data_IF_223566492674
#
_entry.id   IF_223566492674
#
_cell.length_a   1.000
_cell.length_b   1.000
_cell.length_c   1.000
_cell.angle_alpha   90.00
_cell.angle_beta   90.00
_cell.angle_gamma   90.00
#
_symmetry.space_group_name_H-M   'P 1'
#
loop_
_entity.id
_entity.type
_entity.pdbx_description
1 polymer ?
#
# COMPACT_ATOMS: atom_id res chain seq x y z
N UNK A 1 -33.65 -51.37 19.34
CA UNK A 1 -33.27 -49.93 18.60
C UNK A 1 -32.83 -49.14 20.08
N UNK A 2 -31.50 -48.48 19.41
CA UNK A 2 -30.65 -47.58 20.41
C UNK A 2 -29.70 -46.99 19.29
N UNK A 3 -30.11 -45.25 18.76
CA UNK A 3 -29.82 -45.05 17.58
C UNK A 3 -28.88 -43.32 17.97
N UNK A 4 -28.27 -43.49 19.51
CA UNK A 4 -27.82 -42.10 19.64
C UNK A 4 -26.66 -42.03 18.43
N UNK A 5 -26.50 -40.89 18.50
CA UNK A 5 -25.59 -39.55 18.49
C UNK A 5 -24.34 -39.79 17.41
N UNK A 6 -24.80 -39.66 15.68
CA UNK A 6 -23.07 -38.83 14.93
C UNK A 6 -22.82 -37.61 15.61
N UNK A 7 -21.25 -37.73 15.38
CA UNK A 7 -20.29 -37.04 15.27
C UNK A 7 -20.23 -35.83 16.05
N UNK A 8 -19.10 -36.62 17.16
CA UNK A 8 -18.33 -35.57 17.97
C UNK A 8 -17.65 -34.92 16.61
N UNK A 9 -17.60 -33.62 16.65
CA UNK A 9 -16.20 -32.76 16.01
C UNK A 9 -16.23 -31.58 15.77
N UNK A 10 -16.14 -30.28 16.33
CA UNK A 10 -15.52 -29.16 15.80
C UNK A 10 -16.04 -28.19 15.04
N UNK A 11 -17.43 -28.13 15.32
CA UNK A 11 -17.88 -26.58 15.27
C UNK A 11 -16.94 -25.14 15.87
N UNK A 12 -16.26 -24.60 15.06
CA UNK A 12 -15.21 -23.62 15.88
C UNK A 12 -16.55 -21.95 16.56
N UNK A 13 -16.69 -22.19 17.80
CA UNK A 13 -17.52 -21.05 18.12
C UNK A 13 -16.97 -19.80 17.64
N UNK A 14 -17.48 -19.45 16.60
CA UNK A 14 -17.79 -17.88 16.28
C UNK A 14 -18.33 -17.10 17.31
N UNK A 15 -18.16 -15.96 17.69
CA UNK A 15 -18.88 -14.94 18.01
C UNK A 15 -19.30 -15.17 19.76
N UNK A 16 -18.61 -14.62 20.32
CA UNK A 16 -19.08 -13.89 21.26
C UNK A 16 -17.92 -13.20 22.49
N UNK A 17 -17.66 -12.07 22.07
CA UNK A 17 -17.05 -11.01 22.39
C UNK A 17 -18.20 -10.08 22.84
N UNK A 18 -18.92 -9.68 23.51
CA UNK A 18 -19.59 -8.82 24.58
C UNK A 18 -19.56 -7.24 23.95
N UNK A 19 -20.87 -6.57 24.11
CA UNK A 19 -21.07 -5.33 24.10
C UNK A 19 -20.80 -4.84 25.28
N UNK A 20 -20.14 -3.72 25.61
CA UNK A 20 -19.73 -2.93 26.77
C UNK A 20 -20.59 -1.69 26.97
N UNK A 21 -21.85 -2.03 27.21
CA UNK A 21 -22.40 -0.22 27.96
C UNK A 21 -21.68 0.14 28.74
N UNK A 22 -21.46 1.10 28.57
CA UNK A 22 -21.07 2.25 29.84
C UNK A 22 -22.35 2.81 30.35
N UNK A 23 -23.12 3.13 31.18
CA UNK A 23 -23.73 3.86 31.70
C UNK A 23 -23.07 4.35 32.79
N UNK A 24 -23.31 5.81 32.59
CA UNK A 24 -22.17 6.54 33.95
C UNK A 24 -23.55 7.87 34.07
N UNK A 25 -23.70 7.23 35.45
CA UNK A 25 -24.12 8.59 36.53
C UNK A 25 -23.83 10.03 36.50
N UNK A 26 -25.09 11.01 36.55
CA UNK A 26 -25.02 12.27 37.21
C UNK A 26 -23.92 12.96 37.37
N UNK A 27 -24.19 14.12 36.76
CA UNK A 27 -23.35 15.25 37.23
C UNK A 27 -24.19 16.56 36.29
N UNK A 28 -25.07 17.28 36.87
CA UNK A 28 -25.68 18.48 36.31
C UNK A 28 -24.36 19.63 36.63
N UNK A 29 -23.66 20.24 35.72
CA UNK A 29 -23.21 21.23 35.70
C UNK A 29 -23.36 22.40 34.19
N UNK A 30 -23.65 23.16 34.11
CA UNK A 30 -24.05 24.39 33.14
C UNK A 30 -22.83 25.51 33.21
N UNK A 31 -22.12 25.69 32.47
CA UNK A 31 -21.29 26.76 32.16
C UNK A 31 -20.39 27.09 30.94
N UNK A 32 -21.14 27.81 30.42
CA UNK A 32 -20.45 28.32 29.06
C UNK A 32 -19.31 28.62 29.28
N UNK A 33 -18.09 28.32 28.63
CA UNK A 33 -16.99 28.94 28.60
C UNK A 33 -16.80 28.70 26.81
N UNK A 34 -16.81 29.89 26.48
CA UNK A 34 -16.00 29.66 24.99
C UNK A 34 -14.48 29.94 25.14
N UNK A 35 -13.80 28.91 25.00
CA UNK A 35 -12.46 29.15 24.79
C UNK A 35 -11.64 27.09 23.86
N UNK A 36 -11.23 27.73 23.05
CA UNK A 36 -10.45 26.92 21.95
C UNK A 36 -9.02 26.53 22.61
N UNK A 37 -8.77 25.32 23.13
CA UNK A 37 -7.38 25.02 22.47
C UNK A 37 -8.01 23.94 21.81
N UNK A 38 -7.83 23.25 20.16
CA UNK A 38 -7.48 22.40 19.41
C UNK A 38 -6.27 21.92 19.99
N UNK A 39 -6.14 20.44 20.27
CA UNK A 39 -5.41 19.96 21.30
C UNK A 39 -4.71 19.08 19.65
N UNK A 40 -3.91 19.55 19.04
CA UNK A 40 -2.88 19.05 18.58
C UNK A 40 -2.57 17.67 18.56
N UNK A 41 -3.03 16.68 18.52
CA UNK A 41 -3.08 14.88 18.39
C UNK A 41 -2.14 15.42 16.80
N UNK A 42 -1.02 15.48 17.18
CA UNK A 42 0.38 15.47 16.01
C UNK A 42 0.24 13.86 15.39
N UNK A 43 -0.88 13.22 14.82
CA UNK A 43 -0.73 12.01 14.29
C UNK A 43 0.66 11.82 13.42
N UNK A 44 1.72 11.08 14.08
CA UNK A 44 2.16 10.67 12.70
C UNK A 44 2.22 9.44 11.55
N UNK A 45 0.98 10.59 11.26
CA UNK A 45 0.69 9.94 9.31
C UNK A 45 1.78 10.28 9.07
N UNK A 46 2.80 8.89 8.82
CA UNK A 46 3.66 9.01 7.95
C UNK A 46 2.54 8.71 6.65
N UNK A 47 2.66 9.83 5.93
CA UNK A 47 1.49 9.66 4.50
C UNK A 47 2.32 9.11 3.50
N UNK A 48 2.45 7.95 3.65
CA UNK A 48 3.30 7.37 2.51
C UNK A 48 2.44 6.95 1.06
N UNK A 49 2.99 8.25 0.50
CA UNK A 49 2.64 8.98 -0.51
C UNK A 49 3.01 8.10 -2.21
N UNK A 50 2.38 7.05 -1.44
CA UNK A 50 2.72 6.04 -3.17
C UNK A 50 2.02 6.78 -4.14
N UNK A 51 2.52 6.06 -5.01
CA UNK A 51 2.06 6.96 -6.11
C UNK A 51 1.29 5.96 -7.60
N UNK A 52 0.39 6.17 -8.13
CA UNK A 52 -0.23 4.86 -8.91
C UNK A 52 0.85 4.60 -10.60
N UNK A 53 0.13 3.86 -11.31
CA UNK A 53 0.62 3.75 -12.47
C UNK A 53 1.45 4.66 -13.24
N UNK A 54 -0.35 6.01 -13.44
CA UNK A 54 -0.05 7.00 -14.41
C UNK A 54 0.61 7.93 -13.61
N UNK A 55 0.83 8.07 -12.68
CA UNK A 55 1.86 9.37 -11.71
C UNK A 55 3.27 8.65 -12.10
N UNK A 56 3.26 7.41 -11.76
CA UNK A 56 4.71 6.79 -12.27
C UNK A 56 5.15 6.96 -13.62
N UNK A 57 4.17 6.65 -14.96
CA UNK A 57 4.40 7.07 -16.13
C UNK A 57 4.82 8.46 -16.28
N UNK A 58 3.83 9.43 -15.56
CA UNK A 58 4.21 10.83 -15.56
C UNK A 58 5.51 10.97 -15.17
N UNK A 59 6.42 10.86 -14.08
CA UNK A 59 7.23 10.90 -13.80
C UNK A 59 8.56 10.45 -15.02
N UNK A 60 8.58 9.39 -15.19
CA UNK A 60 9.18 8.84 -16.11
C UNK A 60 9.23 9.33 -17.55
N UNK A 61 7.92 9.81 -18.02
CA UNK A 61 7.78 10.86 -19.46
C UNK A 61 8.29 12.25 -18.61
N UNK A 62 8.78 12.82 -17.95
CA UNK A 62 9.22 14.24 -17.69
C UNK A 62 10.79 13.93 -17.65
N UNK A 63 11.53 12.96 -17.38
CA UNK A 63 12.76 12.74 -17.29
C UNK A 63 13.03 12.09 -19.13
N UNK A 64 12.27 11.06 -19.83
CA UNK A 64 12.72 10.93 -20.67
C UNK A 64 11.08 11.27 -21.70
N UNK A 65 11.50 12.45 -22.18
CA UNK A 65 10.47 13.48 -22.99
C UNK A 65 9.70 12.84 -24.43
N UNK A 66 11.10 11.93 -24.71
CA UNK A 66 10.98 11.86 -25.91
C UNK A 66 10.54 9.98 -26.58
N UNK A 67 10.40 9.66 -25.46
CA UNK A 67 10.20 8.59 -25.56
C UNK A 67 8.63 7.46 -24.94
N UNK A 68 8.06 7.09 -25.83
CA UNK A 68 7.24 6.24 -25.67
C UNK A 68 6.95 4.98 -25.14
N UNK A 69 6.30 4.86 -23.79
CA UNK A 69 6.70 3.52 -22.73
C UNK A 69 5.19 2.37 -22.74
N UNK A 70 5.42 1.61 -22.62
CA UNK A 70 4.53 0.32 -22.63
C UNK A 70 4.65 -0.06 -21.44
N UNK A 71 3.24 -0.17 -20.57
CA UNK A 71 3.21 -1.02 -19.18
C UNK A 71 3.71 -2.59 -18.94
N UNK A 72 4.76 -2.89 -18.60
CA UNK A 72 4.81 -4.73 -18.47
C UNK A 72 4.66 -5.25 -17.33
N UNK A 73 4.36 -4.56 -16.29
CA UNK A 73 3.84 -5.15 -14.80
C UNK A 73 3.78 -4.35 -13.86
N UNK A 74 4.21 -4.60 -12.20
CA UNK A 74 4.54 -4.68 -10.89
C UNK A 74 5.66 -5.36 -10.74
N UNK A 75 6.21 -5.06 -9.57
CA UNK A 75 7.23 -5.94 -8.78
C UNK A 75 7.08 -7.23 -8.45
N UNK A 76 6.21 -7.88 -8.68
CA UNK A 76 5.30 -9.26 -8.53
C UNK A 76 5.79 -9.92 -9.72
N UNK A 77 5.87 -9.41 -10.79
CA UNK A 77 5.60 -9.86 -12.06
C UNK A 77 7.42 -9.90 -12.50
N UNK A 78 8.50 -9.39 -11.65
CA UNK A 78 9.60 -9.80 -12.07
C UNK A 78 10.42 -10.83 -10.53
N UNK A 79 11.03 -11.89 -10.53
CA UNK A 79 11.44 -12.32 -9.63
C UNK A 79 12.82 -11.55 -8.50
N UNK A 80 13.51 -10.98 -9.35
CA UNK A 80 14.17 -9.76 -8.97
C UNK A 80 13.69 -8.66 -8.21
N UNK A 81 12.90 -8.01 -8.88
CA UNK A 81 12.04 -7.08 -7.84
C UNK A 81 11.01 -7.28 -6.70
N UNK A 82 10.70 -8.80 -6.86
CA UNK A 82 9.82 -9.50 -5.61
C UNK A 82 10.83 -9.75 -4.70
N UNK A 83 11.93 -10.06 -5.12
CA UNK A 83 13.39 -10.25 -3.83
C UNK A 83 13.64 -9.45 -3.31
N UNK A 84 14.00 -8.05 -3.71
CA UNK A 84 14.73 -6.72 -3.39
C UNK A 84 13.25 -6.34 -2.71
N UNK A 85 12.36 -6.44 -2.65
CA UNK A 85 11.38 -5.59 -1.81
C UNK A 85 11.05 -4.40 -2.55
N UNK A 86 11.28 -4.22 -3.23
CA UNK A 86 11.47 -2.99 -4.15
C UNK A 86 9.50 -2.95 -4.40
N UNK A 87 9.08 -1.90 -4.61
CA UNK A 87 7.47 -1.71 -4.68
C UNK A 87 7.53 -0.74 -5.78
N UNK A 88 7.09 -1.02 -6.80
CA UNK A 88 6.67 -0.08 -8.53
C UNK A 88 6.31 -0.71 -9.58
N UNK A 89 6.01 0.15 -10.30
CA UNK A 89 5.67 -0.35 -12.05
C UNK A 89 6.91 -0.39 -12.87
N UNK A 90 7.06 -1.52 -13.61
CA UNK A 90 8.07 -1.62 -15.02
C UNK A 90 7.32 -1.12 -16.20
N UNK A 91 8.11 -0.15 -16.84
CA UNK A 91 7.68 0.39 -18.40
C UNK A 91 8.58 -0.30 -19.41
N UNK A 92 8.44 -0.64 -20.60
CA UNK A 92 9.08 -0.68 -21.61
C UNK A 92 9.42 0.51 -22.78
N UNK A 93 10.53 1.53 -22.63
CA UNK A 93 10.59 2.33 -24.17
C UNK A 93 10.15 1.74 -25.51
N UNK A 94 9.18 1.89 -25.82
CA UNK A 94 9.04 1.82 -27.43
C UNK A 94 10.50 1.83 -28.51
N UNK A 95 11.31 1.32 -28.33
CA UNK A 95 12.94 1.64 -28.77
C UNK A 95 13.89 0.23 -28.94
N UNK A 96 14.96 0.03 -29.55
CA UNK A 96 15.06 -0.95 -29.51
C UNK A 96 16.56 -1.19 -28.44
N UNK A 97 16.25 -1.79 -27.47
CA UNK A 97 17.03 -2.29 -26.65
C UNK A 97 16.56 -2.99 -25.48
N UNK A 98 17.13 -3.61 -24.54
CA UNK A 98 16.91 -4.60 -23.86
C UNK A 98 16.63 -3.80 -22.31
N UNK A 99 16.80 -2.98 -22.21
CA UNK A 99 16.65 -2.01 -21.13
C UNK A 99 15.61 -1.44 -20.89
N UNK A 100 14.76 -1.88 -19.60
CA UNK A 100 13.28 -1.59 -19.20
C UNK A 100 13.63 -0.35 -17.98
N UNK A 101 12.29 0.76 -17.73
CA UNK A 101 12.94 1.58 -16.63
C UNK A 101 11.38 0.82 -15.25
N UNK A 102 12.06 0.78 -14.17
CA UNK A 102 11.17 0.62 -13.19
C UNK A 102 11.48 1.81 -12.51
N UNK A 103 9.82 2.59 -11.84
CA UNK A 103 9.50 3.38 -11.18
C UNK A 103 9.09 2.89 -9.70
N UNK A 104 10.23 3.52 -8.63
CA UNK A 104 9.51 2.91 -7.34
C UNK A 104 8.45 3.89 -6.80
N UNK A 105 6.93 3.28 -6.24
CA UNK A 105 5.87 3.70 -5.68
C UNK A 105 6.29 4.78 -4.44
N UNK A 106 7.17 4.19 -3.77
CA UNK A 106 7.79 4.78 -2.39
C UNK A 106 8.01 6.27 -2.69
N UNK A 107 9.23 6.06 -3.19
CA UNK A 107 10.56 6.88 -3.11
C UNK A 107 10.32 7.99 -4.51
N UNK A 108 9.39 7.59 -5.44
CA UNK A 108 9.09 8.45 -6.86
C UNK A 108 10.37 8.74 -7.60
N UNK A 109 12.29 7.02 -7.03
CA UNK A 109 13.03 7.24 -8.26
C UNK A 109 12.25 6.41 -9.06
N UNK A 110 13.33 6.55 -10.39
CA UNK A 110 13.58 6.09 -11.63
C UNK A 110 14.60 4.94 -11.42
N UNK A 111 14.71 4.05 -12.17
CA UNK A 111 16.08 2.65 -12.13
C UNK A 111 15.69 2.29 -14.09
N UNK A 112 17.17 2.40 -14.23
CA UNK A 112 17.50 1.10 -15.34
C UNK A 112 17.22 -0.13 -14.85
N UNK A 113 16.18 -0.98 -15.41
CA UNK A 113 15.83 -1.98 -15.18
C UNK A 113 16.06 -3.76 -15.85
N UNK A 114 16.86 -4.43 -15.88
CA UNK A 114 16.67 -5.28 -16.54
C UNK A 114 16.11 -6.82 -15.96
N UNK A 115 16.05 -7.80 -16.65
CA UNK A 115 15.28 -8.86 -15.85
C UNK A 115 16.30 -9.74 -15.21
N UNK A 116 17.25 -9.77 -15.86
CA UNK A 116 18.51 -10.74 -15.59
C UNK A 116 19.21 -10.42 -13.90
N UNK A 117 18.46 -9.11 -13.67
CA UNK A 117 19.04 -8.76 -12.09
C UNK A 117 20.06 -7.38 -12.04
N UNK A 118 19.77 -6.48 -13.31
CA UNK A 118 20.74 -5.31 -13.32
C UNK A 118 19.49 -4.19 -12.61
N UNK A 119 19.86 -3.51 -11.38
CA UNK A 119 19.21 -2.31 -11.55
C UNK A 119 19.77 -1.32 -10.93
N UNK A 120 19.79 -0.39 -11.70
CA UNK A 120 20.55 1.12 -12.11
C UNK A 120 19.58 2.54 -11.47
N UNK A 121 19.88 3.23 -10.48
CA UNK A 121 19.56 4.93 -10.47
C UNK A 121 19.40 5.15 -11.79
N UNK A 122 18.55 5.98 -11.82
CA UNK A 122 18.67 7.06 -13.57
C UNK A 122 18.61 8.38 -12.84
N UNK A 123 20.06 9.00 -13.12
CA UNK A 123 20.44 10.55 -13.03
C UNK A 123 19.49 11.59 -13.60
#
# INVERSE_FOLDING_TARGET
>A
MKNTNRLTAIIMAFLMVTMISFANTDGVFAARVKSKPSVKITTLTSKNNYINKDQALSILKKKEKNKTFIYMGTEKDFEYLSESKQKGYVFLPDEEGDIGYFVNRINKKVYYFHPSGYMELMK
#
